data_IF_613774522608
#
_entry.id   IF_613774522608
#
_cell.length_a   1.000
_cell.length_b   1.000
_cell.length_c   1.000
_cell.angle_alpha   90.00
_cell.angle_beta   90.00
_cell.angle_gamma   90.00
#
_symmetry.space_group_name_H-M   'P 1'
#
loop_
_entity.id
_entity.type
_entity.pdbx_description
1 polymer ?
#
# COMPACT_ATOMS: atom_id res chain seq x y z
N UNK A 1 7.43 -9.52 22.87
CA UNK A 1 8.66 -9.91 21.87
C UNK A 1 9.94 -10.37 21.37
N UNK A 2 10.54 -9.07 22.36
CA UNK A 2 12.04 -9.34 22.23
C UNK A 2 12.04 -10.38 23.15
N UNK A 3 11.61 -10.79 24.01
CA UNK A 3 12.15 -12.31 25.06
C UNK A 3 11.93 -13.34 24.15
N UNK A 4 10.95 -13.33 23.34
CA UNK A 4 11.19 -14.62 22.48
C UNK A 4 12.32 -14.61 21.19
N UNK A 5 12.53 -12.84 20.88
CA UNK A 5 13.44 -13.39 19.80
C UNK A 5 15.15 -14.03 20.45
N UNK A 6 15.27 -13.71 21.69
CA UNK A 6 16.35 -14.09 22.35
C UNK A 6 17.04 -15.30 22.83
N UNK A 7 15.50 -16.09 23.19
CA UNK A 7 15.95 -17.59 22.94
C UNK A 7 16.27 -18.45 21.80
N UNK A 8 16.29 -17.88 20.93
CA UNK A 8 16.73 -18.84 19.76
C UNK A 8 17.83 -18.03 18.61
N UNK A 9 18.27 -17.31 19.84
CA UNK A 9 19.19 -16.65 19.05
C UNK A 9 21.16 -17.39 18.87
N UNK A 10 21.10 -17.95 19.98
CA UNK A 10 22.00 -19.12 19.68
C UNK A 10 21.87 -20.76 18.71
N UNK A 11 20.68 -20.52 18.26
CA UNK A 11 20.31 -21.16 17.46
C UNK A 11 20.40 -21.09 16.40
N UNK A 12 20.15 -19.45 15.86
CA UNK A 12 20.00 -19.01 14.75
C UNK A 12 21.50 -18.97 14.34
N UNK A 13 22.56 -17.98 15.25
CA UNK A 13 23.76 -18.05 14.99
C UNK A 13 24.46 -19.38 14.91
N UNK A 14 24.24 -20.75 15.34
CA UNK A 14 24.63 -22.38 14.87
C UNK A 14 24.28 -22.56 13.73
N UNK A 15 22.99 -21.99 13.43
CA UNK A 15 22.41 -22.44 11.75
C UNK A 15 23.46 -21.36 11.16
N UNK A 16 23.66 -20.36 11.22
CA UNK A 16 24.40 -19.73 10.15
C UNK A 16 25.86 -19.89 10.27
N UNK A 17 26.38 -20.25 11.14
CA UNK A 17 27.98 -21.09 11.26
C UNK A 17 27.70 -22.51 10.18
N UNK A 18 26.75 -22.86 10.70
CA UNK A 18 26.93 -24.31 10.03
C UNK A 18 26.24 -24.02 8.24
N UNK A 19 25.56 -22.95 7.70
CA UNK A 19 25.53 -23.03 6.56
C UNK A 19 27.19 -22.33 5.98
N UNK A 20 27.63 -21.51 6.60
CA UNK A 20 29.29 -21.27 6.04
C UNK A 20 30.34 -22.31 5.98
N UNK A 21 29.95 -23.08 6.97
CA UNK A 21 30.84 -24.82 7.01
C UNK A 21 30.42 -25.69 5.88
N UNK A 22 29.40 -25.41 5.65
CA UNK A 22 28.41 -26.48 4.05
C UNK A 22 29.03 -25.55 3.08
N UNK A 23 29.02 -24.28 2.67
CA UNK A 23 29.54 -23.53 1.94
C UNK A 23 31.25 -23.80 1.40
N UNK A 24 31.54 -24.00 2.73
CA UNK A 24 33.24 -24.05 2.38
C UNK A 24 33.85 -25.83 1.91
N UNK A 25 32.82 -26.82 2.53
CA UNK A 25 32.90 -28.14 2.23
C UNK A 25 32.28 -28.49 0.78
N UNK A 26 31.50 -27.62 0.17
CA UNK A 26 31.13 -27.81 -1.04
C UNK A 26 32.02 -26.57 -2.37
N UNK A 27 33.04 -26.40 -1.32
CA UNK A 27 33.65 -25.21 -2.61
C UNK A 27 32.74 -24.24 -3.19
N UNK A 28 31.43 -24.12 -2.78
CA UNK A 28 30.77 -23.10 -3.50
C UNK A 28 31.26 -21.44 -3.03
N UNK A 29 31.16 -20.74 -3.92
CA UNK A 29 31.04 -19.36 -4.07
C UNK A 29 30.01 -18.37 -4.09
N UNK A 30 28.54 -19.13 -3.57
CA UNK A 30 27.44 -18.58 -3.36
C UNK A 30 27.17 -17.75 -2.11
N UNK A 31 27.02 -16.71 -1.95
CA UNK A 31 26.88 -16.16 -0.27
C UNK A 31 26.22 -17.50 0.40
N UNK A 32 26.42 -17.53 2.03
CA UNK A 32 25.55 -18.31 2.44
C UNK A 32 25.30 -18.08 3.82
N UNK A 33 24.24 -18.21 5.05
CA UNK A 33 24.14 -17.82 6.24
C UNK A 33 22.47 -18.04 6.73
N UNK A 34 22.47 -17.62 7.56
CA UNK A 34 20.84 -17.48 8.13
C UNK A 34 20.18 -16.36 8.77
N UNK A 35 18.88 -15.98 8.79
CA UNK A 35 18.28 -14.88 9.08
C UNK A 35 16.97 -15.13 9.84
N UNK A 36 16.53 -14.69 10.91
CA UNK A 36 15.39 -15.05 11.55
C UNK A 36 14.69 -14.10 12.10
N UNK A 37 12.82 -14.18 11.69
CA UNK A 37 12.24 -13.10 12.53
C UNK A 37 11.11 -14.45 12.73
N UNK A 38 11.19 -13.50 14.77
CA UNK A 38 10.39 -14.89 15.64
C UNK A 38 10.72 -16.24 15.21
N UNK A 39 9.56 -17.44 15.13
CA UNK A 39 10.24 -18.24 14.62
C UNK A 39 10.54 -18.67 13.06
N UNK A 40 10.12 -17.94 12.53
CA UNK A 40 10.57 -18.15 10.76
C UNK A 40 11.98 -18.09 10.60
N UNK A 41 12.58 -18.98 10.17
CA UNK A 41 14.14 -18.87 9.85
C UNK A 41 14.22 -19.44 8.32
N UNK A 42 15.01 -18.20 7.85
CA UNK A 42 15.54 -18.70 6.40
C UNK A 42 17.04 -18.93 6.39
N UNK A 43 17.11 -19.77 5.56
CA UNK A 43 18.64 -20.15 5.59
C UNK A 43 19.10 -20.15 4.15
N UNK A 44 20.05 -19.17 4.09
CA UNK A 44 20.44 -19.29 2.05
C UNK A 44 21.70 -20.54 2.10
N UNK A 45 21.77 -21.11 1.11
CA UNK A 45 23.50 -21.68 0.94
C UNK A 45 23.13 -22.34 -1.02
N UNK A 46 24.51 -22.47 -1.52
CA UNK A 46 24.27 -23.29 -2.52
C UNK A 46 23.60 -24.33 -2.87
N UNK A 47 23.45 -24.96 -4.15
CA UNK A 47 22.66 -26.08 -4.45
C UNK A 47 23.00 -27.35 -3.91
N UNK A 48 24.42 -27.15 -3.67
CA UNK A 48 25.18 -28.34 -3.45
C UNK A 48 25.22 -28.76 -1.97
N UNK A 49 25.25 -27.79 -1.46
CA UNK A 49 25.78 -27.80 0.47
C UNK A 49 23.95 -28.50 1.31
N UNK A 50 22.85 -28.14 0.32
CA UNK A 50 21.38 -28.14 0.94
C UNK A 50 21.38 -29.31 1.87
N UNK A 51 21.52 -30.68 1.50
CA UNK A 51 21.46 -31.78 2.15
C UNK A 51 22.00 -31.76 3.78
N UNK A 52 23.64 -31.29 3.43
CA UNK A 52 24.26 -30.91 4.44
C UNK A 52 23.94 -30.02 5.30
N UNK A 53 23.34 -29.03 5.02
CA UNK A 53 22.97 -28.32 5.99
C UNK A 53 21.24 -28.70 6.99
N UNK A 54 20.53 -29.27 5.89
CA UNK A 54 19.29 -29.73 6.23
C UNK A 54 19.85 -30.66 7.84
N UNK A 55 20.72 -31.78 7.32
CA UNK A 55 20.91 -32.74 8.31
C UNK A 55 21.92 -31.86 9.76
N UNK A 56 22.53 -31.16 9.79
CA UNK A 56 23.01 -29.91 10.52
C UNK A 56 21.88 -29.00 11.33
N UNK A 57 20.86 -29.29 10.44
CA UNK A 57 19.89 -28.27 11.07
C UNK A 57 19.28 -29.01 11.56
N UNK A 58 18.93 -30.12 11.86
CA UNK A 58 18.07 -31.30 12.35
C UNK A 58 18.58 -31.91 13.84
N UNK A 59 20.04 -31.66 13.51
CA UNK A 59 21.31 -31.90 14.82
C UNK A 59 20.68 -30.70 15.91
N UNK A 60 21.19 -29.32 15.13
CA UNK A 60 21.23 -27.99 16.04
C UNK A 60 19.30 -27.74 16.85
N UNK A 61 18.65 -27.74 15.66
CA UNK A 61 17.07 -27.91 16.66
C UNK A 61 16.53 -28.69 17.19
N UNK A 62 17.56 -30.31 17.04
CA UNK A 62 17.32 -31.61 18.35
C UNK A 62 17.81 -30.96 19.57
N UNK A 63 19.28 -30.72 19.69
CA UNK A 63 19.99 -30.01 20.90
C UNK A 63 19.24 -28.94 21.59
N UNK A 64 18.32 -28.06 20.70
CA UNK A 64 17.89 -27.36 21.36
C UNK A 64 16.26 -27.19 21.44
N UNK A 65 16.05 -28.90 21.70
CA UNK A 65 15.01 -28.92 21.64
C UNK A 65 13.65 -28.33 21.06
N UNK A 66 14.18 -27.92 19.93
CA UNK A 66 13.27 -27.04 18.95
C UNK A 66 12.86 -28.03 17.91
N UNK A 67 11.61 -28.79 17.54
CA UNK A 67 10.92 -29.45 16.89
C UNK A 67 10.50 -28.98 15.69
N UNK A 68 11.56 -29.48 14.79
CA UNK A 68 10.97 -28.67 13.02
C UNK A 68 9.72 -29.38 12.34
N UNK A 69 8.64 -28.39 11.62
CA UNK A 69 7.72 -28.76 11.11
C UNK A 69 7.99 -28.88 9.58
N UNK A 70 8.58 -30.36 9.69
CA UNK A 70 8.94 -30.94 8.06
C UNK A 70 7.75 -30.46 6.71
N UNK A 71 6.75 -30.48 7.39
CA UNK A 71 5.78 -30.28 6.49
C UNK A 71 5.37 -28.73 6.25
N UNK A 72 6.27 -27.69 6.57
CA UNK A 72 6.42 -26.36 6.65
C UNK A 72 7.82 -25.97 5.84
N UNK A 73 8.60 -26.65 6.14
CA UNK A 73 9.64 -26.31 5.59
C UNK A 73 9.98 -26.65 3.79
N UNK A 74 10.19 -25.49 3.11
CA UNK A 74 10.63 -25.64 1.88
C UNK A 74 11.77 -25.14 1.46
N UNK A 75 12.20 -25.68 0.31
CA UNK A 75 13.53 -25.38 -0.18
C UNK A 75 13.35 -24.40 -1.65
N UNK A 76 13.26 -22.90 -1.69
CA UNK A 76 13.42 -22.33 -3.20
C UNK A 76 14.72 -22.41 -3.93
N UNK A 77 14.99 -23.23 -4.82
CA UNK A 77 15.62 -23.06 -5.76
C UNK A 77 15.49 -21.82 -6.99
N UNK A 78 16.79 -21.74 -8.13
CA UNK A 78 16.11 -21.00 -9.44
C UNK A 78 15.64 -22.19 -10.44
N UNK A 79 14.51 -21.44 -10.65
CA UNK A 79 13.80 -22.64 -11.97
C UNK A 79 14.97 -23.14 -13.14
N UNK A 80 14.53 -24.95 -13.24
CA UNK A 80 14.80 -25.71 -13.70
C UNK A 80 16.39 -26.22 -13.09
N UNK A 81 16.42 -25.93 -12.15
CA UNK A 81 17.36 -26.21 -10.87
C UNK A 81 17.16 -27.54 -9.69
N UNK A 82 15.64 -27.86 -9.70
CA UNK A 82 15.05 -28.93 -8.55
C UNK A 82 16.02 -29.95 -8.60
N UNK A 83 16.56 -30.51 -9.46
CA UNK A 83 16.96 -31.92 -9.08
C UNK A 83 18.47 -31.80 -8.95
N UNK A 84 19.26 -30.34 -8.46
CA UNK A 84 20.34 -30.15 -8.39
C UNK A 84 20.51 -29.81 -6.83
N UNK A 85 19.65 -30.13 -5.97
CA UNK A 85 19.71 -30.15 -4.59
C UNK A 85 19.21 -31.69 -4.02
N UNK A 86 19.39 -32.69 -5.12
CA UNK A 86 19.25 -33.89 -4.91
C UNK A 86 20.54 -34.48 -4.72
N UNK A 87 20.91 -35.30 -3.05
CA UNK A 87 21.74 -36.28 -2.61
C UNK A 87 21.94 -37.34 -3.46
N UNK A 88 23.17 -37.66 -3.36
CA UNK A 88 23.66 -39.39 -4.16
C UNK A 88 23.40 -40.08 -2.87
N UNK A 89 22.79 -41.64 -3.38
CA UNK A 89 23.47 -42.85 -2.44
C UNK A 89 24.10 -43.59 -2.42
N UNK A 90 24.86 -44.45 -1.78
CA UNK A 90 25.73 -45.21 -1.93
C UNK A 90 25.58 -45.71 -3.48
N UNK A 91 24.31 -46.16 -4.24
CA UNK A 91 25.01 -46.64 -5.28
C UNK A 91 24.88 -45.56 -6.66
N UNK A 92 24.97 -44.34 -6.19
CA UNK A 92 24.88 -43.29 -7.43
C UNK A 92 23.26 -42.54 -7.46
N UNK A 93 22.53 -42.90 -7.11
CA UNK A 93 21.18 -42.84 -7.35
C UNK A 93 21.03 -41.60 -6.70
N UNK A 94 19.79 -40.54 -7.20
CA UNK A 94 19.41 -39.20 -6.48
C UNK A 94 18.37 -39.24 -5.39
N UNK A 95 18.99 -38.80 -4.28
CA UNK A 95 17.93 -38.88 -3.36
C UNK A 95 17.25 -37.84 -3.07
N UNK A 96 15.79 -37.70 -3.37
CA UNK A 96 15.31 -35.92 -2.64
C UNK A 96 15.84 -35.64 -2.04
N UNK A 97 15.65 -34.09 -1.38
CA UNK A 97 15.73 -33.40 -0.08
C UNK A 97 14.24 -33.67 0.72
N UNK A 98 14.84 -33.71 2.24
CA UNK A 98 13.55 -34.02 2.85
C UNK A 98 12.76 -32.68 3.37
N UNK A 99 12.88 -31.67 2.40
CA UNK A 99 12.22 -30.56 2.32
C UNK A 99 11.24 -30.53 1.20
N UNK A 100 10.16 -30.01 0.86
CA UNK A 100 9.36 -30.22 -0.61
C UNK A 100 10.54 -28.80 -1.35
N UNK A 101 10.90 -29.09 -2.37
CA UNK A 101 11.51 -28.30 -3.18
C UNK A 101 10.79 -27.58 -4.15
N UNK A 102 10.77 -26.40 -4.17
CA UNK A 102 9.98 -25.61 -4.99
C UNK A 102 10.95 -24.48 -6.01
N UNK A 103 10.57 -24.22 -7.25
CA UNK A 103 11.33 -23.37 -8.17
C UNK A 103 10.58 -22.32 -8.78
N UNK A 104 9.02 -22.32 -8.81
CA UNK A 104 8.69 -21.14 -9.16
C UNK A 104 8.96 -19.76 -8.19
N UNK A 105 8.33 -20.15 -6.88
CA UNK A 105 8.17 -19.22 -5.59
C UNK A 105 7.62 -19.90 -4.38
N UNK A 106 7.53 -19.16 -3.68
CA UNK A 106 7.11 -18.89 -1.99
C UNK A 106 6.99 -17.85 -1.47
N UNK A 107 6.07 -18.07 -0.30
CA UNK A 107 5.82 -16.35 0.10
C UNK A 107 6.66 -16.45 1.89
N UNK A 108 7.48 -15.59 1.94
CA UNK A 108 8.32 -15.03 3.11
C UNK A 108 7.99 -14.07 3.83
N UNK A 109 7.26 -14.28 4.91
CA UNK A 109 6.86 -13.30 6.11
C UNK A 109 5.47 -12.67 5.28
N UNK A 110 4.94 -13.05 4.71
CA UNK A 110 3.49 -12.11 3.84
C UNK A 110 4.26 -11.78 2.49
N UNK A 111 5.65 -11.52 2.28
CA UNK A 111 6.31 -11.89 0.79
C UNK A 111 6.15 -12.33 -0.47
N UNK A 112 6.06 -12.70 -1.48
CA UNK A 112 6.00 -13.65 -2.62
C UNK A 112 7.18 -13.39 -2.99
N UNK A 113 8.09 -14.47 -3.10
CA UNK A 113 9.90 -14.62 -4.15
C UNK A 113 9.71 -15.58 -5.02
N UNK A 114 10.37 -15.30 -5.68
CA UNK A 114 10.86 -16.09 -6.72
C UNK A 114 10.49 -15.53 -7.92
N UNK A 115 9.84 -16.42 -9.29
CA UNK A 115 9.67 -16.02 -10.27
C UNK A 115 8.29 -14.87 -10.48
N UNK A 116 8.63 -13.78 -11.56
CA UNK A 116 8.36 -12.80 -11.99
C UNK A 116 6.37 -13.45 -12.02
N UNK A 117 6.14 -14.00 -12.85
CA UNK A 117 4.79 -14.89 -13.01
C UNK A 117 4.56 -15.72 -11.52
N UNK A 118 5.10 -16.27 -10.90
CA UNK A 118 4.33 -16.35 -9.34
C UNK A 118 4.09 -15.40 -8.15
N UNK A 119 5.15 -14.30 -8.16
CA UNK A 119 5.07 -13.01 -7.84
C UNK A 119 3.50 -12.35 -8.49
N UNK A 120 3.74 -11.64 -9.34
CA UNK A 120 2.31 -11.13 -10.08
C UNK A 120 0.89 -12.32 -9.53
N UNK A 121 1.67 -13.36 -9.72
CA UNK A 121 0.01 -14.30 -9.25
C UNK A 121 0.05 -14.43 -7.92
N UNK A 122 0.43 -14.30 -7.13
CA UNK A 122 0.39 -14.17 -5.51
C UNK A 122 -0.09 -12.45 -5.38
N UNK A 123 0.21 -11.42 -5.85
CA UNK A 123 0.10 -10.35 -5.35
C UNK A 123 -1.34 -10.03 -5.88
N UNK A 124 -1.89 -10.46 -7.38
CA UNK A 124 -3.45 -10.23 -7.62
C UNK A 124 -3.96 -11.10 -6.81
N UNK A 125 -3.31 -12.41 -6.41
CA UNK A 125 -4.55 -13.08 -5.17
C UNK A 125 -4.69 -12.57 -4.19
N UNK A 126 -3.57 -12.03 -3.18
CA UNK A 126 -3.65 -11.11 -2.10
C UNK A 126 -4.44 -9.92 -2.29
N UNK A 127 -4.27 -8.90 -3.42
CA UNK A 127 -4.86 -7.70 -3.60
C UNK A 127 -7.05 -8.50 -3.52
N UNK A 128 -7.18 -9.30 -4.43
CA UNK A 128 -8.28 -9.48 -4.76
C UNK A 128 -8.80 -9.99 -3.18
N UNK A 129 -7.94 -10.12 -2.41
CA UNK A 129 -8.83 -11.28 -1.11
C UNK A 129 -8.79 -9.74 -0.25
N UNK A 130 -7.86 -8.68 -0.55
CA UNK A 130 -8.04 -7.78 0.42
C UNK A 130 -9.14 -6.49 0.15
N UNK A 131 -9.77 -6.87 -1.01
CA UNK A 131 -10.83 -6.19 -1.70
C UNK A 131 -11.89 -6.41 -1.59
N UNK A 132 -12.20 -7.86 -1.80
CA UNK A 132 -13.17 -8.73 -1.65
C UNK A 132 -14.43 -8.35 -0.55
N UNK A 133 -14.12 -8.46 0.71
CA UNK A 133 -14.93 -7.85 1.85
C UNK A 133 -15.28 -6.03 1.91
N UNK A 134 -14.50 -5.98 1.22
CA UNK A 134 -14.92 -3.77 0.73
C UNK A 134 -16.43 -3.81 0.66
N UNK A 135 -17.17 -4.54 -0.42
CA UNK A 135 -18.54 -4.30 -0.59
C UNK A 135 -19.18 -4.33 0.66
N UNK A 136 -19.12 -5.50 1.92
CA UNK A 136 -20.12 -5.84 3.00
C UNK A 136 -20.22 -4.25 3.90
N UNK A 137 -19.38 -3.58 3.82
CA UNK A 137 -19.42 -2.12 4.40
C UNK A 137 -20.46 -1.54 4.27
N UNK A 138 -21.51 -1.39 3.33
CA UNK A 138 -22.39 -1.11 2.72
C UNK A 138 -23.79 -1.58 4.03
N UNK A 139 -23.67 -2.71 4.87
CA UNK A 139 -24.30 -3.24 5.54
C UNK A 139 -24.06 -2.78 6.98
N UNK A 140 -23.27 -1.82 7.03
CA UNK A 140 -22.46 -1.44 8.42
C UNK A 140 -22.75 -0.06 8.38
N UNK A 141 -23.66 0.60 9.72
CA UNK A 141 -23.26 2.14 10.46
C UNK A 141 -22.70 2.79 9.68
N UNK A 142 -22.81 3.88 8.45
CA UNK A 142 -22.05 4.72 7.82
C UNK A 142 -20.57 5.51 8.42
N UNK A 143 -20.79 5.77 9.84
CA UNK A 143 -19.02 6.38 10.25
C UNK A 143 -18.91 4.63 10.51
N UNK A 144 -19.41 3.82 11.44
CA UNK A 144 -18.67 2.51 11.62
C UNK A 144 -17.86 2.12 10.33
N UNK A 145 -18.68 1.69 9.15
CA UNK A 145 -17.74 1.70 7.81
C UNK A 145 -17.02 2.03 7.27
N UNK A 146 -17.10 3.79 8.03
CA UNK A 146 -16.09 4.93 7.46
C UNK A 146 -14.51 4.48 8.05
N UNK A 147 -14.98 4.11 9.54
CA UNK A 147 -13.67 4.13 10.31
C UNK A 147 -13.12 2.88 9.79
N UNK A 148 -13.91 1.64 9.73
CA UNK A 148 -13.23 0.77 9.18
C UNK A 148 -12.82 0.30 7.87
N UNK A 149 -13.01 1.01 6.86
CA UNK A 149 -12.47 1.45 5.80
C UNK A 149 -11.42 2.23 5.60
N UNK A 150 -10.96 3.10 6.87
CA UNK A 150 -9.58 3.96 7.47
C UNK A 150 -8.64 3.03 7.78
N UNK A 151 -9.48 2.78 8.76
CA UNK A 151 -8.07 2.25 10.05
C UNK A 151 -8.03 0.69 9.64
N UNK A 152 -8.39 -0.27 8.96
CA UNK A 152 -8.70 -1.47 8.63
C UNK A 152 -8.26 -2.29 6.86
N UNK A 153 -9.22 -1.75 6.25
CA UNK A 153 -9.44 -2.34 4.88
C UNK A 153 -8.30 -1.30 4.04
N UNK A 154 -8.24 0.54 4.45
CA UNK A 154 -7.26 0.92 3.68
C UNK A 154 -5.58 0.73 3.99
N UNK A 155 -5.54 -0.02 5.46
CA UNK A 155 -4.27 -0.03 5.45
C UNK A 155 -3.65 -1.56 5.05
N UNK A 156 -4.56 -2.42 4.68
CA UNK A 156 -3.78 -3.77 4.68
C UNK A 156 -2.78 -3.60 2.97
N UNK A 157 -3.06 -3.29 1.97
CA UNK A 157 -2.19 -2.88 1.20
C UNK A 157 -0.81 -2.58 1.67
N UNK A 158 -0.40 -1.71 2.52
CA UNK A 158 0.41 -0.73 2.85
C UNK A 158 1.77 -1.37 3.10
N UNK A 159 1.83 -3.11 3.61
CA UNK A 159 2.63 -3.98 3.46
C UNK A 159 3.04 -4.30 2.17
N UNK A 160 2.72 -4.88 1.17
CA UNK A 160 3.12 -5.19 0.30
C UNK A 160 3.28 -4.74 -0.67
N UNK A 161 2.71 -2.84 -0.79
CA UNK A 161 3.37 -2.10 -1.88
C UNK A 161 4.39 -1.38 -1.40
N UNK A 162 5.02 -1.75 -0.30
CA UNK A 162 6.29 -1.20 0.49
C UNK A 162 7.47 -2.03 0.05
N UNK A 163 7.50 -3.54 0.14
CA UNK A 163 8.19 -4.85 -0.40
C UNK A 163 8.10 -5.72 -1.74
N UNK A 164 7.22 -4.87 -2.38
CA UNK A 164 7.35 -5.70 -3.40
C UNK A 164 7.56 -4.53 -4.80
N UNK A 165 7.72 -4.97 -5.88
CA UNK A 165 7.88 -4.00 -6.78
C UNK A 165 6.65 -3.02 -7.73
N UNK A 166 6.97 -1.96 -8.01
CA UNK A 166 5.47 -1.53 -8.31
C UNK A 166 5.09 -2.01 -9.95
N UNK A 167 5.78 -2.34 -10.58
CA UNK A 167 5.48 -3.09 -12.04
C UNK A 167 4.96 -4.31 -11.95
N UNK A 168 4.27 -5.15 -10.53
CA UNK A 168 4.21 -6.22 -10.35
C UNK A 168 2.81 -5.99 -9.70
N UNK A 169 2.52 -4.92 -9.12
CA UNK A 169 1.39 -4.66 -8.39
C UNK A 169 0.11 -3.57 -8.90
N UNK A 170 1.03 -2.45 -10.00
CA UNK A 170 0.66 -1.57 -10.21
C UNK A 170 -1.21 -1.35 -10.18
N UNK A 171 -1.51 -2.88 -11.44
CA UNK A 171 -3.05 -3.22 -12.11
C UNK A 171 -3.85 -3.06 -11.00
N UNK A 172 -3.20 -4.17 -10.21
CA UNK A 172 -3.87 -4.69 -8.91
C UNK A 172 -4.09 -3.53 -7.76
N UNK A 173 -3.37 -2.76 -7.55
CA UNK A 173 -3.37 -1.74 -6.37
C UNK A 173 -4.72 -0.65 -7.01
N UNK A 174 -4.75 -0.58 -8.43
CA UNK A 174 -5.87 0.51 -9.38
C UNK A 174 -6.78 0.07 -8.88
N UNK A 175 -7.11 -1.68 -8.99
CA UNK A 175 -8.53 -2.45 -8.64
C UNK A 175 -8.94 -2.22 -7.13
N UNK A 176 -7.67 -2.52 -6.21
CA UNK A 176 -7.92 -1.88 -4.78
C UNK A 176 -8.95 -0.42 -4.70
N UNK A 177 -8.10 0.64 -5.23
CA UNK A 177 -8.57 1.55 -5.29
C UNK A 177 -9.71 1.90 -5.50
N UNK A 178 -9.97 1.65 -6.78
CA UNK A 178 -11.39 1.85 -7.41
C UNK A 178 -12.42 1.16 -6.49
N UNK A 179 -12.24 -0.02 -5.74
CA UNK A 179 -13.05 -0.61 -4.49
C UNK A 179 -13.37 0.18 -3.52
N UNK A 180 -12.14 0.86 -3.26
CA UNK A 180 -12.12 2.16 -1.79
C UNK A 180 -13.04 3.38 -2.41
N UNK A 181 -12.84 3.55 -3.85
CA UNK A 181 -13.41 4.33 -4.51
C UNK A 181 -14.93 4.54 -4.29
N UNK A 182 -15.62 3.58 -4.67
CA UNK A 182 -16.77 2.70 -4.41
C UNK A 182 -17.18 2.86 -3.24
N UNK A 183 -16.42 2.27 -2.35
CA UNK A 183 -16.74 2.44 -0.64
C UNK A 183 -17.38 3.09 -0.10
N UNK A 184 -16.37 4.19 -0.54
CA UNK A 184 -16.66 5.63 -0.11
C UNK A 184 -17.76 6.49 -0.38
N UNK A 185 -18.27 6.40 -2.16
CA UNK A 185 -19.06 6.71 -2.69
C UNK A 185 -20.37 5.99 -2.16
N UNK A 186 -20.65 4.85 -1.83
CA UNK A 186 -21.70 3.98 -1.37
C UNK A 186 -21.37 4.61 -0.19
N UNK A 187 -20.84 4.89 0.63
CA UNK A 187 -21.18 5.03 2.39
C UNK A 187 -21.50 6.42 1.81
N UNK A 188 -21.25 7.45 1.45
CA UNK A 188 -22.28 8.58 1.44
C UNK A 188 -23.08 8.74 0.40
N UNK A 189 -23.55 7.52 -0.22
CA UNK A 189 -24.63 7.23 -0.74
C UNK A 189 -24.49 8.11 -2.18
N UNK A 190 -23.96 8.11 -2.67
CA UNK A 190 -23.38 8.92 -4.01
C UNK A 190 -22.91 8.42 -5.05
N UNK A 191 -22.88 8.62 -6.62
CA UNK A 191 -22.36 7.74 -7.66
C UNK A 191 -20.95 8.02 -7.23
N UNK A 192 -19.87 7.15 -7.45
CA UNK A 192 -18.39 7.10 -7.72
C UNK A 192 -18.16 8.23 -8.77
N UNK A 193 -16.55 9.11 -8.57
CA UNK A 193 -16.47 10.01 -9.25
C UNK A 193 -15.19 10.44 -9.24
N UNK A 194 -14.30 10.96 -10.09
CA UNK A 194 -12.80 11.18 -9.82
C UNK A 194 -12.98 12.14 -8.88
N UNK A 195 -13.41 13.05 -8.94
CA UNK A 195 -13.46 14.42 -7.81
C UNK A 195 -13.39 13.52 -6.03
N UNK A 196 -14.76 12.43 -5.92
CA UNK A 196 -14.15 11.73 -4.85
C UNK A 196 -12.69 11.19 -4.60
N UNK A 197 -12.60 9.98 -5.88
CA UNK A 197 -11.48 9.51 -5.07
C UNK A 197 -10.33 10.44 -5.65
N UNK A 198 -9.72 11.57 -5.85
CA UNK A 198 -8.97 12.62 -5.47
C UNK A 198 -9.32 13.36 -3.60
N UNK A 199 -10.46 13.41 -3.41
CA UNK A 199 -11.06 13.86 -2.19
C UNK A 199 -10.45 13.01 -1.03
N UNK A 200 -10.87 11.75 -1.28
CA UNK A 200 -10.61 10.53 -0.49
C UNK A 200 -9.08 10.56 0.34
N UNK A 201 -8.22 11.12 -0.87
CA UNK A 201 -7.06 10.98 -0.53
C UNK A 201 -6.19 11.80 -0.08
N UNK A 202 -6.55 13.09 -0.61
CA UNK A 202 -6.03 13.84 0.67
C UNK A 202 -6.29 14.01 2.32
N UNK A 203 -5.16 14.65 2.98
CA UNK A 203 -5.50 14.66 4.08
C UNK A 203 -6.17 15.40 4.69
N UNK A 204 -6.75 14.92 6.03
CA UNK A 204 -7.98 15.69 6.72
C UNK A 204 -7.07 17.53 6.89
N UNK A 205 -6.23 17.25 7.04
CA UNK A 205 -5.81 19.30 6.77
C UNK A 205 -5.86 20.35 5.87
N UNK A 206 -6.17 19.24 4.47
CA UNK A 206 -6.48 19.61 3.35
C UNK A 206 -7.94 19.29 2.73
N UNK A 207 -8.74 19.41 3.56
CA UNK A 207 -10.12 19.36 2.79
C UNK A 207 -10.32 17.54 2.71
N UNK A 208 -9.46 16.41 2.93
CA UNK A 208 -9.66 15.32 2.39
C UNK A 208 -10.24 14.20 3.80
N UNK A 209 -9.90 12.67 2.94
CA UNK A 209 -10.98 11.71 4.45
C UNK A 209 -8.95 11.55 4.65
N UNK A 210 -8.19 11.01 4.56
CA UNK A 210 -7.01 10.82 4.35
C UNK A 210 -7.20 9.21 4.43
N UNK A 211 -7.56 8.54 3.04
CA UNK A 211 -7.63 7.54 2.76
C UNK A 211 -6.89 7.32 1.74
N UNK A 212 -5.36 7.03 1.74
CA UNK A 212 -4.69 7.62 0.92
C UNK A 212 -4.75 6.39 -0.67
N UNK A 213 -4.95 7.07 -1.45
CA UNK A 213 -4.24 5.68 -2.77
C UNK A 213 -3.18 4.97 -2.99
N UNK A 214 -3.17 3.84 -3.05
CA UNK A 214 -1.92 2.77 -2.87
C UNK A 214 -1.26 2.75 -4.55
N UNK A 215 -2.15 3.50 -5.78
CA UNK A 215 -1.42 3.52 -7.07
C UNK A 215 -0.92 4.85 -6.94
N UNK A 216 0.33 4.77 -7.85
CA UNK A 216 1.03 6.30 -7.79
C UNK A 216 2.02 6.58 -6.83
N UNK A 217 2.83 7.82 -6.93
CA UNK A 217 3.73 8.36 -5.84
C UNK A 217 3.79 7.63 -4.85
N UNK A 218 2.18 8.03 -3.68
CA UNK A 218 2.94 7.88 -2.49
C UNK A 218 3.19 6.13 -2.25
N UNK A 219 2.57 5.31 -2.92
CA UNK A 219 3.62 3.75 -2.97
C UNK A 219 4.74 3.68 -3.30
N UNK A 220 5.12 4.28 -4.50
CA UNK A 220 6.29 4.03 -5.16
C UNK A 220 7.75 4.87 -3.90
N UNK A 221 7.60 6.15 -3.33
CA UNK A 221 7.89 6.15 -2.32
C UNK A 221 7.74 5.73 -1.49
N UNK A 222 7.58 4.69 -0.71
CA UNK A 222 7.34 4.15 0.34
C UNK A 222 8.18 2.92 0.04
N UNK A 223 7.80 2.02 -1.19
CA UNK A 223 8.87 1.24 -1.87
C UNK A 223 10.39 1.68 -1.72
N UNK A 224 11.26 2.97 -2.19
CA UNK A 224 12.04 3.46 -2.27
C UNK A 224 12.38 3.52 -0.93
N UNK A 225 11.66 4.23 0.25
CA UNK A 225 12.03 4.20 1.21
C UNK A 225 12.36 3.05 2.10
N UNK A 226 11.78 1.70 1.76
CA UNK A 226 11.95 0.27 2.50
C UNK A 226 13.35 -0.47 1.58
N UNK A 227 13.87 0.27 0.18
CA UNK A 227 14.63 0.18 -0.37
C UNK A 227 16.37 0.76 0.04
N UNK A 228 15.97 2.07 0.80
CA UNK A 228 16.67 2.64 1.16
C UNK A 228 17.31 1.93 2.70
N UNK A 229 16.48 1.42 3.31
CA UNK A 229 16.35 0.67 4.54
C UNK A 229 17.15 -0.43 4.48
N UNK A 230 16.58 -1.18 3.58
CA UNK A 230 17.73 -2.60 3.22
C UNK A 230 18.69 -2.25 2.37
N UNK A 231 19.20 -1.28 2.08
CA UNK A 231 20.83 -1.51 1.63
C UNK A 231 21.14 -0.82 2.58
N UNK A 232 20.98 -0.06 3.76
CA UNK A 232 21.30 0.74 4.78
C UNK A 232 22.06 -0.91 5.72
N UNK A 233 21.41 -1.47 6.08
CA UNK A 233 21.05 -3.04 6.81
C UNK A 233 22.20 -3.99 6.57
N UNK A 234 21.67 -3.83 4.58
CA UNK A 234 22.68 -5.21 3.99
C UNK A 234 24.04 -4.68 4.34
N UNK A 235 24.22 -3.53 3.65
CA UNK A 235 25.78 -2.66 3.66
C UNK A 235 26.41 -3.19 4.91
N UNK A 236 25.80 -2.25 6.42
CA UNK A 236 26.19 -3.01 7.85
C UNK A 236 26.30 -3.84 7.93
N UNK A 237 25.03 -4.74 7.83
CA UNK A 237 25.80 -5.87 8.30
C UNK A 237 25.43 -7.38 7.58
N UNK A 238 25.44 -7.34 6.64
CA UNK A 238 25.17 -8.62 5.43
C UNK A 238 25.69 -8.21 4.15
N UNK A 239 26.89 -7.70 4.20
CA UNK A 239 27.48 -7.10 2.50
C UNK A 239 27.40 -8.35 1.81
N UNK A 240 27.66 -9.50 2.26
CA UNK A 240 27.54 -10.48 0.75
C UNK A 240 26.05 -11.01 0.42
N UNK A 241 25.26 -10.26 0.91
CA UNK A 241 24.03 -10.33 0.08
C UNK A 241 23.75 -9.09 -0.85
N UNK A 242 25.09 -8.15 -1.07
CA UNK A 242 24.62 -6.86 -1.99
C UNK A 242 24.75 -7.00 -3.30
N UNK A 243 25.05 -8.18 -3.56
CA UNK A 243 25.02 -8.08 -4.59
C UNK A 243 23.52 -8.70 -5.69
N UNK A 244 22.81 -9.08 -4.84
CA UNK A 244 21.37 -9.07 -4.88
C UNK A 244 20.40 -8.00 -4.89
N UNK A 245 21.17 -7.03 -4.52
CA UNK A 245 20.36 -5.58 -4.81
C UNK A 245 21.00 -4.88 -6.20
N UNK A 246 21.84 -5.62 -7.22
CA UNK A 246 21.62 -5.18 -8.58
C UNK A 246 20.30 -5.10 -9.07
N UNK A 247 19.80 -6.82 -8.87
CA UNK A 247 18.39 -7.15 -9.62
C UNK A 247 17.69 -5.95 -9.61
N UNK A 248 17.38 -4.73 -8.52
CA UNK A 248 16.55 -4.19 -7.85
C UNK A 248 16.26 -3.20 -9.37
N UNK A 249 14.95 -3.17 -10.21
CA UNK A 249 14.92 -2.46 -11.09
C UNK A 249 14.47 -1.02 -10.54
N UNK A 250 14.67 -0.23 -12.17
CA UNK A 250 14.62 1.06 -11.74
C UNK A 250 13.20 1.47 -11.33
N UNK A 251 13.07 2.52 -10.30
CA UNK A 251 11.36 3.09 -10.31
C UNK A 251 11.02 4.25 -10.71
N UNK A 252 10.74 4.31 -11.67
CA UNK A 252 9.75 5.53 -12.30
C UNK A 252 8.51 6.08 -11.36
N UNK A 253 8.92 7.13 -10.52
CA UNK A 253 7.68 7.45 -9.87
C UNK A 253 6.84 8.66 -10.62
N UNK A 254 5.14 8.31 -10.54
CA UNK A 254 4.52 9.21 -10.85
C UNK A 254 3.66 8.09 -11.95
N UNK A 255 4.28 7.13 -13.38
CA UNK A 255 4.17 6.57 -13.82
C UNK A 255 2.46 6.02 -14.38
N UNK A 256 2.20 5.54 -12.63
CA UNK A 256 1.01 4.88 -12.51
C UNK A 256 0.21 5.90 -12.14
N UNK A 257 -0.24 6.69 -12.42
CA UNK A 257 -1.33 7.66 -12.21
C UNK A 257 -1.80 7.96 -13.99
N UNK A 258 -3.05 7.70 -14.34
CA UNK A 258 -3.82 7.83 -15.42
C UNK A 258 -3.32 9.78 -16.03
N UNK A 259 -3.07 10.51 -14.95
CA UNK A 259 -2.91 11.85 -15.21
C UNK A 259 -1.31 10.95 -16.30
N UNK A 260 -1.95 10.88 -17.54
CA UNK A 260 -0.46 11.46 -18.43
C UNK A 260 -0.26 12.84 -18.04
N UNK A 261 0.80 13.16 -17.15
CA UNK A 261 1.42 14.74 -17.20
C UNK A 261 1.44 15.40 -18.48
N UNK A 262 0.42 16.34 -18.99
CA UNK A 262 0.55 17.22 -19.87
C UNK A 262 1.47 17.93 -19.33
N UNK A 263 3.11 18.31 -20.04
CA UNK A 263 4.30 18.84 -19.86
C UNK A 263 3.94 20.25 -20.48
N UNK A 264 3.00 20.23 -21.04
CA UNK A 264 2.18 21.74 -21.58
C UNK A 264 1.73 22.45 -20.20
N UNK A 265 2.00 21.92 -19.43
CA UNK A 265 1.08 22.82 -18.11
C UNK A 265 2.68 22.85 -16.88
N UNK A 266 3.49 22.59 -17.18
CA UNK A 266 4.97 22.86 -16.15
C UNK A 266 5.93 23.25 -16.81
N UNK A 267 5.82 24.19 -17.91
CA UNK A 267 6.64 25.21 -18.73
C UNK A 267 5.71 26.12 -18.87
N UNK A 268 5.62 26.96 -18.03
CA UNK A 268 5.78 28.45 -18.28
C UNK A 268 6.77 29.10 -18.28
N UNK A 269 7.61 29.50 -19.07
CA UNK A 269 8.76 30.04 -19.18
C UNK A 269 10.01 29.69 -18.69
N UNK A 270 10.80 28.81 -19.35
CA UNK A 270 11.88 28.38 -19.20
C UNK A 270 12.32 28.15 -21.01
N UNK A 271 13.33 28.57 -21.68
CA UNK A 271 13.45 28.54 -23.01
C UNK A 271 14.44 27.14 -22.84
N UNK A 272 14.27 26.41 -24.50
CA UNK A 272 14.72 25.48 -24.88
C UNK A 272 15.14 24.21 -24.32
N UNK A 273 14.29 22.97 -23.91
CA UNK A 273 14.71 21.79 -23.88
C UNK A 273 13.97 21.27 -25.46
N UNK A 274 14.90 20.76 -26.16
CA UNK A 274 14.74 19.67 -27.11
C UNK A 274 13.66 17.99 -27.02
N UNK A 275 12.91 17.81 -27.15
CA UNK A 275 11.71 16.84 -27.14
C UNK A 275 12.51 15.44 -27.32
N UNK A 276 13.90 14.85 -27.64
CA UNK A 276 14.49 13.89 -27.49
C UNK A 276 15.03 13.22 -26.39
N UNK A 277 14.90 13.67 -25.19
CA UNK A 277 15.26 13.27 -23.98
C UNK A 277 14.64 12.40 -23.18
N UNK A 278 13.84 11.58 -23.59
CA UNK A 278 12.53 10.83 -22.61
C UNK A 278 12.78 9.79 -21.94
N UNK A 279 14.10 9.75 -21.65
CA UNK A 279 14.99 8.58 -20.71
C UNK A 279 15.24 8.70 -19.44
N UNK A 280 14.30 10.36 -18.66
CA UNK A 280 14.74 10.66 -17.32
C UNK A 280 14.00 10.27 -16.35
N UNK A 281 14.30 9.85 -15.28
CA UNK A 281 13.41 9.78 -13.77
C UNK A 281 13.45 11.24 -13.27
N UNK A 282 12.07 11.64 -13.08
CA UNK A 282 12.04 13.00 -12.66
C UNK A 282 12.78 13.29 -11.69
N UNK A 283 13.34 14.64 -11.46
CA UNK A 283 13.99 15.35 -10.10
C UNK A 283 13.36 15.10 -8.77
N UNK A 284 14.17 14.28 -8.45
CA UNK A 284 13.54 14.77 -6.76
C UNK A 284 12.59 15.42 -5.96
N UNK A 285 12.78 16.74 -6.55
CA UNK A 285 12.32 17.58 -5.88
C UNK A 285 10.55 17.83 -7.38
N UNK A 286 10.52 17.86 -8.20
CA UNK A 286 9.30 17.31 -8.62
C UNK A 286 8.74 15.99 -8.62
N UNK A 287 9.28 15.22 -7.91
CA UNK A 287 8.80 13.82 -7.31
C UNK A 287 7.98 14.25 -5.97
N UNK A 288 8.85 14.65 -5.23
CA UNK A 288 8.21 15.34 -4.01
C UNK A 288 6.92 16.30 -4.00
N UNK A 289 6.95 17.26 -5.41
CA UNK A 289 5.75 17.77 -5.99
C UNK A 289 4.88 16.66 -5.66
N UNK A 290 4.45 15.96 -6.84
CA UNK A 290 4.01 14.97 -7.29
C UNK A 290 3.48 13.75 -6.58
N UNK A 291 4.20 13.77 -5.48
CA UNK A 291 3.48 12.95 -4.22
C UNK A 291 3.00 13.82 -3.20
N UNK A 292 3.49 15.28 -3.60
CA UNK A 292 2.71 16.56 -2.77
C UNK A 292 1.16 16.18 -2.98
N UNK A 293 0.48 15.78 -1.41
CA UNK A 293 -1.14 16.38 -1.70
C UNK A 293 -1.56 17.89 -2.03
N UNK A 294 -0.74 18.74 -1.37
CA UNK A 294 -0.63 20.35 -2.27
C UNK A 294 -1.07 19.93 -3.94
N UNK A 295 -0.15 19.88 -4.48
CA UNK A 295 -0.22 20.04 -6.04
C UNK A 295 -1.78 19.00 -6.59
N UNK A 296 -2.16 18.04 -5.74
CA UNK A 296 -3.58 17.44 -6.27
C UNK A 296 -4.88 18.13 -5.49
N UNK A 297 -4.70 18.62 -4.45
CA UNK A 297 -5.54 19.49 -3.77
C UNK A 297 -5.36 20.87 -4.54
N UNK A 298 -4.27 21.78 -5.38
CA UNK A 298 -4.51 22.88 -5.80
C UNK A 298 -4.58 22.62 -7.85
N UNK A 299 -4.87 21.43 -7.99
CA UNK A 299 -5.51 21.14 -9.95
C UNK A 299 -6.91 21.32 -9.22
N UNK A 300 -7.41 20.35 -8.00
CA UNK A 300 -8.56 20.22 -6.98
C UNK A 300 -9.81 21.80 -7.20
N UNK A 301 -8.82 22.58 -6.34
CA UNK A 301 -9.38 23.99 -6.27
C UNK A 301 -9.45 24.92 -7.45
N UNK A 302 -8.26 24.64 -8.29
CA UNK A 302 -8.45 25.52 -9.69
C UNK A 302 -9.74 24.74 -10.21
N UNK A 303 -9.39 23.81 -10.52
CA UNK A 303 -10.41 23.19 -11.33
C UNK A 303 -12.09 23.50 -10.90
N UNK A 304 -12.15 23.81 -9.72
CA UNK A 304 -13.60 24.42 -9.31
C UNK A 304 -13.77 25.65 -9.45
N UNK A 305 -12.86 26.19 -9.89
CA UNK A 305 -12.74 27.95 -9.58
C UNK A 305 -13.38 28.19 -11.71
N UNK A 306 -12.48 27.80 -12.06
CA UNK A 306 -12.73 27.45 -13.55
C UNK A 306 -14.15 27.18 -14.14
N UNK A 307 -14.65 25.98 -13.41
CA UNK A 307 -15.81 25.44 -13.77
C UNK A 307 -17.00 26.36 -12.98
N UNK A 308 -16.93 27.67 -12.38
CA UNK A 308 -17.82 28.21 -11.57
C UNK A 308 -17.98 27.62 -10.35
N UNK A 309 -17.65 26.72 -9.92
CA UNK A 309 -17.58 25.83 -8.66
C UNK A 309 -17.17 26.55 -7.58
N UNK A 310 -17.92 28.24 -7.37
CA UNK A 310 -16.96 28.83 -6.14
C UNK A 310 -17.29 28.08 -5.34
N UNK A 311 -18.64 28.02 -4.84
CA UNK A 311 -19.30 27.69 -3.51
C UNK A 311 -18.37 26.40 -2.85
N UNK A 312 -17.87 25.11 -4.03
CA UNK A 312 -17.10 24.32 -3.34
C UNK A 312 -15.53 24.45 -3.37
N UNK A 313 -15.25 25.38 -3.94
CA UNK A 313 -13.94 25.51 -4.01
C UNK A 313 -13.84 26.54 -2.40
N UNK A 314 -14.96 27.10 -1.96
CA UNK A 314 -14.70 28.11 -0.72
C UNK A 314 -14.61 27.06 0.30
N UNK A 315 -15.54 25.78 -0.19
CA UNK A 315 -15.66 24.55 1.28
C UNK A 315 -14.60 24.19 1.56
N UNK A 316 -13.53 23.38 0.24
CA UNK A 316 -12.63 22.69 0.07
C UNK A 316 -11.33 23.67 0.69
N UNK A 317 -11.57 24.85 0.61
CA UNK A 317 -10.54 25.95 1.26
C UNK A 317 -10.37 26.06 3.16
N UNK A 318 -11.82 26.09 3.55
CA UNK A 318 -12.25 26.07 4.69
C UNK A 318 -12.09 24.67 5.18
N UNK A 319 -12.53 23.74 4.69
CA UNK A 319 -12.32 22.73 5.19
C UNK A 319 -10.52 21.92 5.32
N UNK A 320 -10.10 23.13 4.48
CA UNK A 320 -8.19 22.40 4.48
C UNK A 320 -7.72 23.42 6.11
N UNK A 321 -8.43 23.76 7.07
CA UNK A 321 -7.82 24.19 8.33
C UNK A 321 -7.77 22.64 8.98
N UNK A 322 -6.87 23.05 10.26
CA UNK A 322 -6.11 21.65 11.14
C UNK A 322 -7.53 21.87 11.85
N UNK A 323 -7.67 20.32 12.18
CA UNK A 323 -8.89 19.68 13.18
C UNK A 323 -10.51 19.37 12.51
N UNK A 324 -10.22 20.31 10.93
CA UNK A 324 -12.09 20.26 10.70
C UNK A 324 -12.16 18.66 10.05
N UNK A 325 -11.36 17.85 9.77
CA UNK A 325 -11.86 16.26 9.99
C UNK A 325 -11.98 15.54 11.08
N UNK A 326 -11.82 15.58 12.24
CA UNK A 326 -11.70 15.19 13.73
C UNK A 326 -13.00 14.21 13.36
N UNK A 327 -14.14 15.00 13.54
CA UNK A 327 -15.33 14.11 13.40
C UNK A 327 -15.36 13.00 12.93
N UNK A 328 -14.54 12.50 11.39
CA UNK A 328 -14.77 11.81 10.15
C UNK A 328 -14.68 10.41 11.31
N UNK A 329 -14.00 10.44 12.57
CA UNK A 329 -13.40 9.18 13.62
C UNK A 329 -13.97 9.33 14.78
N UNK A 330 -14.91 10.59 14.90
CA UNK A 330 -15.22 10.63 16.37
C UNK A 330 -16.31 9.67 17.21
N UNK A 331 -15.98 8.90 17.79
CA UNK A 331 -16.83 7.57 18.42
C UNK A 331 -17.74 8.65 19.63
N UNK A 332 -18.22 9.54 19.78
CA UNK A 332 -19.37 10.51 20.76
C UNK A 332 -17.90 10.51 21.86
N UNK A 333 -18.09 11.10 23.37
CA UNK A 333 -18.40 10.89 24.45
C UNK A 333 -17.28 9.50 25.16
N UNK A 334 -17.32 8.94 26.28
CA UNK A 334 -17.35 7.54 27.20
C UNK A 334 -18.62 6.66 26.99
N UNK A 335 -19.68 7.64 27.21
CA UNK A 335 -20.87 6.85 26.76
C UNK A 335 -21.88 6.63 25.43
N UNK A 336 -20.77 7.49 24.23
CA UNK A 336 -21.06 7.37 23.55
C UNK A 336 -22.19 8.33 22.89
N UNK A 337 -22.33 9.20 23.82
CA UNK A 337 -23.29 10.65 23.60
C UNK A 337 -22.47 11.33 22.39
N UNK A 338 -23.01 12.30 21.57
CA UNK A 338 -22.36 12.83 20.67
C UNK A 338 -21.97 12.08 19.77
N UNK A 339 -22.44 10.66 19.25
CA UNK A 339 -22.11 10.24 18.03
C UNK A 339 -23.06 10.77 17.51
N UNK A 340 -22.64 10.74 15.93
CA UNK A 340 -23.46 11.29 14.57
C UNK A 340 -24.05 10.02 14.42
N UNK A 341 -26.25 10.51 13.78
CA UNK A 341 -26.92 9.84 13.58
C UNK A 341 -26.39 9.46 11.96
N UNK A 342 -26.73 8.31 12.06
CA UNK A 342 -26.43 7.49 10.65
C UNK A 342 -26.19 8.46 9.20
N UNK A 343 -27.64 9.48 9.23
CA UNK A 343 -27.98 10.40 8.33
C UNK A 343 -27.15 11.74 8.56
N UNK A 344 -26.93 12.36 9.42
CA UNK A 344 -26.44 13.19 10.23
C UNK A 344 -24.44 13.06 9.41
N UNK A 345 -24.19 12.19 9.62
CA UNK A 345 -23.24 11.89 9.24
C UNK A 345 -22.55 11.65 7.75
N UNK A 346 -23.31 10.80 7.15
CA UNK A 346 -23.92 11.05 5.60
C UNK A 346 -23.85 12.41 4.91
N UNK A 347 -24.81 12.99 5.43
CA UNK A 347 -24.72 14.36 5.02
C UNK A 347 -23.52 14.98 5.18
N UNK A 348 -23.10 15.10 6.41
CA UNK A 348 -21.60 15.40 6.84
C UNK A 348 -20.44 15.12 5.47
N UNK A 349 -20.05 13.79 5.66
CA UNK A 349 -19.38 12.95 4.85
C UNK A 349 -19.83 13.71 2.99
N UNK A 350 -20.57 13.62 2.76
CA UNK A 350 -21.82 14.52 1.53
C UNK A 350 -20.67 15.78 1.26
N UNK A 351 -20.66 16.71 2.12
CA UNK A 351 -20.09 17.68 2.21
C UNK A 351 -19.01 17.88 2.34
N UNK A 352 -17.80 17.05 3.08
CA UNK A 352 -16.42 16.91 2.60
C UNK A 352 -16.58 16.40 1.41
N UNK A 353 -16.97 15.62 0.91
CA UNK A 353 -16.78 15.19 -0.70
C UNK A 353 -17.67 16.22 -2.08
N UNK A 354 -17.61 17.05 -1.43
CA UNK A 354 -18.21 18.62 -2.49
C UNK A 354 -19.76 17.67 -3.70
N UNK A 355 -20.42 17.18 -2.89
CA UNK A 355 -21.69 16.83 -3.32
C UNK A 355 -23.08 16.93 -2.65
N UNK A 356 -24.10 17.02 -3.00
CA UNK A 356 -25.04 17.34 -2.51
C UNK A 356 -25.15 16.76 -1.28
N UNK A 357 -25.50 17.75 -0.05
CA UNK A 357 -25.12 17.44 1.80
C UNK A 357 -26.60 16.24 1.13
N UNK A 358 -27.96 16.61 1.04
CA UNK A 358 -29.16 15.79 0.72
C UNK A 358 -28.89 14.06 -0.42
N UNK A 359 -28.65 13.03 0.66
CA UNK A 359 -28.64 11.56 0.12
C UNK A 359 -29.83 10.91 -0.84
N UNK A 360 -30.96 11.82 -1.11
CA UNK A 360 -32.02 11.56 -1.88
C UNK A 360 -32.07 13.37 -2.32
N UNK A 361 -31.13 13.43 -3.51
CA UNK A 361 -31.88 14.83 -4.05
C UNK A 361 -32.94 14.51 -4.91
N UNK A 362 -34.23 14.70 -3.87
CA UNK A 362 -35.03 14.94 -4.49
C UNK A 362 -35.23 16.60 -5.82
N UNK A 363 -36.25 16.78 -6.31
CA UNK A 363 -36.81 18.18 -6.42
C UNK A 363 -37.15 18.96 -5.48
N UNK A 364 -35.62 18.82 -4.55
CA UNK A 364 -35.89 19.68 -3.36
C UNK A 364 -35.61 21.22 -3.44
N UNK A 365 -36.24 21.65 -3.63
CA UNK A 365 -36.41 22.82 -3.78
C UNK A 365 -35.82 23.93 -2.04
N UNK A 366 -35.09 24.72 -2.33
CA UNK A 366 -34.58 25.46 -1.51
C UNK A 366 -36.52 26.19 -1.03
N UNK A 367 -36.47 25.77 0.42
CA UNK A 367 -38.17 26.36 0.85
C UNK A 367 -38.00 27.85 1.26
N UNK A 368 -36.96 28.21 1.17
CA UNK A 368 -36.55 29.75 1.72
C UNK A 368 -36.98 30.69 0.26
N UNK A 369 -36.33 30.15 -1.14
CA UNK A 369 -35.93 30.74 -2.19
C UNK A 369 -37.07 30.05 -3.07
N UNK A 370 -37.88 29.13 -3.12
CA UNK A 370 -38.42 28.43 -4.05
C UNK A 370 -37.52 28.29 -5.77
N UNK A 371 -36.98 28.53 -6.20
CA UNK A 371 -36.63 28.15 -7.10
C UNK A 371 -35.19 27.84 -7.49
N UNK A 372 -34.23 27.03 -6.37
CA UNK A 372 -33.35 26.31 -6.78
C UNK A 372 -33.45 25.34 -6.25
N UNK A 373 -33.00 24.05 -6.61
CA UNK A 373 -32.57 22.95 -6.64
C UNK A 373 -31.29 22.41 -5.86
N UNK A 374 -31.77 21.35 -4.88
CA UNK A 374 -30.03 21.59 -4.35
C UNK A 374 -29.15 20.38 -5.18
N UNK A 375 -29.45 19.70 -6.13
CA UNK A 375 -29.04 19.16 -7.11
C UNK A 375 -28.13 19.78 -7.79
N UNK A 376 -28.16 21.06 -8.44
CA UNK A 376 -28.21 22.53 -8.90
C UNK A 376 -26.92 23.01 -8.75
N UNK A 377 -27.19 22.87 -7.04
CA UNK A 377 -26.83 24.08 -5.91
C UNK A 377 -26.12 23.29 -4.53
N UNK A 378 -25.53 22.24 -4.75
CA UNK A 378 -25.33 21.25 -3.40
C UNK A 378 -25.14 22.02 -2.15
N UNK A 379 -24.25 23.17 -1.83
CA UNK A 379 -24.30 23.87 -0.48
C UNK A 379 -24.98 25.46 -0.18
N UNK A 380 -26.13 25.21 -1.54
CA UNK A 380 -27.12 26.65 -1.44
C UNK A 380 -27.97 26.29 0.14
N UNK A 381 -27.89 25.39 1.05
CA UNK A 381 -28.34 25.30 2.33
C UNK A 381 -27.87 25.85 3.21
N UNK A 382 -26.59 26.16 2.53
CA UNK A 382 -25.66 26.78 3.70
C UNK A 382 -25.40 28.22 3.62
N UNK A 383 -25.92 28.89 2.02
CA UNK A 383 -25.34 30.20 1.37
C UNK A 383 -27.08 30.61 0.80
N UNK A 384 -27.98 30.62 0.96
CA UNK A 384 -29.84 30.40 1.25
C UNK A 384 -29.33 32.52 1.71
N UNK A 385 -29.41 33.34 0.76
CA UNK A 385 -29.39 34.69 1.17
C UNK A 385 -30.84 35.03 1.91
N UNK A 386 -31.94 34.08 1.78
CA UNK A 386 -33.17 34.03 2.62
C UNK A 386 -32.73 33.55 4.23
N UNK A 387 -31.59 32.64 4.31
CA UNK A 387 -31.12 32.05 5.28
C UNK A 387 -30.42 32.80 6.49
N UNK A 388 -29.56 33.70 5.42
CA UNK A 388 -28.88 34.71 6.39
C UNK A 388 -29.32 35.90 6.57
N UNK A 389 -29.63 35.63 7.86
CA UNK A 389 -29.60 36.65 8.54
C UNK A 389 -29.50 38.47 7.90
N UNK A 390 -30.12 39.46 7.62
CA UNK A 390 -29.19 40.72 7.13
C UNK A 390 -27.70 40.90 7.96
N UNK A 391 -26.68 40.07 7.70
CA UNK A 391 -25.38 40.65 8.12
C UNK A 391 -25.41 42.27 8.33
N UNK A 392 -25.89 43.22 8.78
CA UNK A 392 -25.32 44.27 8.71
C UNK A 392 -23.98 44.02 9.34
N UNK A 393 -22.61 44.17 8.29
CA UNK A 393 -21.33 44.00 9.22
C UNK A 393 -21.47 45.50 10.41
#
# INVERSE_FOLDING_TARGET
>A
MALFSCGQHETLLALHEAAIAAKEAVGSSLPAGATGFADDTTVFIGERGVNMLIDSSREILGRNRVKLRVDKCKILVHPGRRDEVNGIDAEGRAIPPAFEVVDSGLTVLGTPVGTEGYRRAALEKAFADMARPVPALTRVDPQSAFTLLQLCFNARPCFLTRVSEPHLYMDYVRTFDKAVDNAVAAIARTPPSAEIGTLRSLPQSMGGLSLPRHCGPQSEEGTLASRAMTKSYVMKYRPELAPGMECWRHIEVGTGNEARYRAELVIEDDEEVAFADLDRSLPRDILLRIADYKYSWMALYQRLRRTGRRHHAAWLLSGSSTGTGKWLTWRGGLEGRFRFGSEEFVEALRLRLLVDPLPTPGNSLCPHCAGIRFTDAPLHALECPRLQPARRW
#
